data_IF_482750204330
#
_entry.id   IF_482750204330
#
_cell.length_a   1.000
_cell.length_b   1.000
_cell.length_c   1.000
_cell.angle_alpha   90.00
_cell.angle_beta   90.00
_cell.angle_gamma   90.00
#
_symmetry.space_group_name_H-M   'P 1'
#
loop_
_entity.id
_entity.type
_entity.pdbx_description
1 polymer ?
#
# COMPACT_ATOMS: atom_id res chain seq x y z
N UNK A 1 -4.16 1.91 2.30
CA UNK A 1 -3.52 3.06 2.51
C UNK A 1 -3.19 4.42 3.81
N UNK A 2 -4.35 4.32 4.14
CA UNK A 2 -4.03 5.10 5.71
C UNK A 2 -3.38 4.83 6.54
N UNK A 3 -2.99 3.61 7.05
CA UNK A 3 -1.62 2.73 7.78
C UNK A 3 -0.65 3.23 6.97
N UNK A 4 -0.39 3.32 5.77
CA UNK A 4 0.77 2.77 5.23
C UNK A 4 1.82 5.00 5.25
N UNK A 5 0.40 5.86 4.73
CA UNK A 5 0.96 7.13 5.30
C UNK A 5 1.12 7.44 6.72
N UNK A 6 0.03 6.78 7.61
CA UNK A 6 0.54 7.13 9.30
C UNK A 6 2.02 6.50 9.77
N UNK A 7 2.39 5.22 8.96
CA UNK A 7 3.63 4.82 9.27
C UNK A 7 5.07 5.52 8.69
N UNK A 8 4.61 5.83 7.17
CA UNK A 8 5.36 6.71 6.31
C UNK A 8 5.88 8.20 6.73
N UNK A 9 5.09 8.59 7.35
CA UNK A 9 4.73 10.22 8.04
C UNK A 9 5.62 10.04 9.53
N UNK A 10 5.79 8.90 10.45
CA UNK A 10 6.51 8.97 11.18
C UNK A 10 8.00 8.54 10.97
N UNK A 11 8.26 8.22 9.64
CA UNK A 11 9.66 7.91 9.10
C UNK A 11 10.06 6.46 8.75
N UNK A 12 8.82 5.65 9.06
CA UNK A 12 9.03 4.09 8.19
C UNK A 12 9.35 3.81 7.05
N UNK A 13 9.79 3.30 6.51
CA UNK A 13 10.20 2.92 5.35
C UNK A 13 9.15 1.82 5.38
N UNK A 14 7.81 1.78 4.02
CA UNK A 14 6.88 1.30 3.89
C UNK A 14 6.57 0.41 2.74
N UNK A 15 6.21 -0.47 2.23
CA UNK A 15 6.08 -0.82 0.80
C UNK A 15 4.44 -1.48 1.16
N UNK A 16 4.09 -0.89 0.35
CA UNK A 16 2.54 -1.17 -0.29
C UNK A 16 2.49 -2.33 -1.48
N UNK A 17 1.68 -3.66 -0.81
CA UNK A 17 1.91 -4.06 -2.04
C UNK A 17 0.34 -4.39 -2.18
N UNK A 18 -0.34 -4.33 -3.57
CA UNK A 18 -2.01 -4.40 -3.74
C UNK A 18 -2.24 -5.26 -5.09
N UNK A 19 -2.88 -5.72 -4.90
CA UNK A 19 -3.25 -7.31 -5.94
C UNK A 19 -3.62 -6.88 -7.05
N UNK A 20 -4.54 -5.75 -7.23
CA UNK A 20 -5.23 -4.71 -8.42
C UNK A 20 -4.45 -3.84 -9.28
N UNK A 21 -4.59 -3.62 -10.53
CA UNK A 21 -3.97 -2.60 -10.92
C UNK A 21 -3.85 -1.34 -10.52
N UNK A 22 -4.50 -1.17 -9.34
CA UNK A 22 -4.99 0.08 -8.77
C UNK A 22 -5.28 0.18 -7.67
N UNK A 23 -4.63 1.42 -6.75
CA UNK A 23 -5.28 1.24 -5.48
C UNK A 23 -6.62 2.19 -4.68
N UNK A 24 -7.13 2.09 -3.79
CA UNK A 24 -8.08 2.66 -3.38
C UNK A 24 -9.44 1.25 -2.79
N UNK A 25 -8.82 0.34 -3.87
CA UNK A 25 -10.06 -1.20 -3.25
C UNK A 25 -11.56 -0.33 -3.74
N UNK A 26 -12.20 -1.00 -2.33
CA UNK A 26 -14.11 -0.83 -2.64
C UNK A 26 -14.14 0.75 -2.89
N UNK A 27 -13.84 1.71 -2.22
CA UNK A 27 -13.69 2.88 -2.11
C UNK A 27 -14.24 3.11 -3.63
N UNK A 28 -13.41 2.59 -4.55
CA UNK A 28 -13.62 3.21 -5.75
C UNK A 28 -15.22 3.01 -6.52
N UNK A 29 -15.74 1.88 -6.18
CA UNK A 29 -17.29 1.97 -6.11
C UNK A 29 -18.15 2.24 -5.76
N UNK A 30 -17.63 3.61 -4.61
CA UNK A 30 -18.80 3.95 -3.81
C UNK A 30 -18.64 5.73 -4.24
N UNK A 31 -19.71 6.05 -4.63
CA UNK A 31 -19.63 7.45 -5.18
C UNK A 31 -20.16 8.79 -4.66
N UNK A 32 -21.14 8.43 -3.32
CA UNK A 32 -21.83 8.96 -2.54
C UNK A 32 -21.94 8.44 -0.83
N UNK A 33 -21.59 8.96 0.32
CA UNK A 33 -21.82 8.26 1.46
C UNK A 33 -22.94 8.82 1.96
N UNK A 34 -24.29 8.15 2.89
CA UNK A 34 -25.13 8.98 3.25
C UNK A 34 -24.66 10.51 3.64
N UNK A 35 -24.19 11.03 3.62
CA UNK A 35 -23.70 12.11 4.26
C UNK A 35 -23.12 13.42 3.44
N UNK A 36 -23.10 12.70 2.30
CA UNK A 36 -23.11 13.79 1.10
C UNK A 36 -21.22 14.22 0.67
N UNK A 37 -20.47 13.48 1.64
CA UNK A 37 -19.04 13.58 0.94
C UNK A 37 -18.71 12.68 -0.06
N UNK A 38 -17.83 13.23 -1.31
CA UNK A 38 -17.50 13.34 -1.71
C UNK A 38 -16.13 12.22 -2.18
N UNK A 39 -16.55 10.81 -1.95
CA UNK A 39 -15.49 9.68 -1.79
C UNK A 39 -14.60 10.00 -2.24
N UNK A 40 -14.91 10.20 -3.77
CA UNK A 40 -14.01 9.75 -4.81
C UNK A 40 -13.02 11.27 -4.96
N UNK A 41 -13.29 12.10 -4.12
CA UNK A 41 -12.34 13.27 -4.15
C UNK A 41 -11.64 12.92 -3.06
N UNK A 42 -11.85 12.38 -2.03
CA UNK A 42 -11.06 11.94 -0.67
C UNK A 42 -10.48 10.72 -1.31
N UNK A 43 -10.48 9.88 -1.84
CA UNK A 43 -9.80 9.04 -2.11
C UNK A 43 -8.53 9.02 -3.49
N UNK A 44 -9.32 10.21 -4.32
CA UNK A 44 -7.92 10.37 -5.06
C UNK A 44 -6.69 11.04 -4.39
N UNK A 45 -7.35 12.12 -3.30
CA UNK A 45 -6.39 12.81 -2.94
C UNK A 45 -5.49 11.83 -1.62
N UNK A 46 -5.94 10.76 -1.03
CA UNK A 46 -5.30 9.92 -0.78
C UNK A 46 -4.17 9.05 -1.60
N UNK A 47 -4.80 8.63 -2.67
CA UNK A 47 -3.88 7.43 -3.77
C UNK A 47 -2.78 8.72 -3.61
N UNK A 48 -3.18 10.06 -4.09
CA UNK A 48 -2.42 10.87 -4.56
C UNK A 48 -0.86 11.05 -3.48
N UNK A 49 -1.40 11.34 -2.15
CA UNK A 49 -0.24 11.23 -0.79
C UNK A 49 0.32 10.34 -1.02
N UNK A 50 -0.01 9.17 -1.08
CA UNK A 50 0.55 7.74 -1.08
C UNK A 50 1.71 7.46 -1.93
N UNK A 51 1.16 7.98 -3.29
CA UNK A 51 2.50 7.80 -4.86
C UNK A 51 3.41 8.59 -4.29
N UNK A 52 3.34 10.05 -3.65
CA UNK A 52 3.90 11.06 -3.40
C UNK A 52 4.95 10.78 -2.49
N UNK A 53 4.27 9.96 -1.81
CA UNK A 53 5.03 9.80 -0.27
C UNK A 53 6.58 9.28 -0.27
N UNK A 54 7.71 9.55 -0.22
CA UNK A 54 9.43 9.04 -0.64
C UNK A 54 9.68 8.05 0.00
N UNK A 55 9.22 7.43 1.36
CA UNK A 55 9.16 6.33 2.02
C UNK A 55 7.74 5.09 1.31
N UNK A 56 6.99 5.42 0.55
CA UNK A 56 6.38 4.37 0.30
C UNK A 56 6.42 3.93 -0.82
N UNK A 57 6.74 2.89 -1.32
CA UNK A 57 7.26 1.68 -2.19
C UNK A 57 5.96 0.90 -2.38
N UNK A 58 5.19 2.01 -3.69
CA UNK A 58 3.88 0.70 -4.07
C UNK A 58 4.08 -0.01 -4.99
N UNK A 59 3.31 -1.38 -5.35
CA UNK A 59 3.29 -2.33 -6.19
C UNK A 59 1.99 -2.78 -5.82
N UNK A 60 1.90 -2.74 -7.46
CA UNK A 60 0.24 -3.14 -8.09
C UNK A 60 0.20 -3.90 -8.85
N UNK A 61 -0.39 -4.32 -8.74
CA UNK A 61 -0.58 -6.05 -9.93
C UNK A 61 -0.01 -7.02 -9.20
N UNK A 62 0.33 -6.87 -7.42
CA UNK A 62 1.28 -7.99 -6.93
C UNK A 62 0.80 -8.74 -6.11
N UNK A 63 1.33 -9.58 -5.97
CA UNK A 63 0.71 -10.48 -4.71
C UNK A 63 2.18 -11.34 -3.82
N UNK A 64 2.03 -10.88 -2.77
CA UNK A 64 2.60 -12.20 -2.23
C UNK A 64 3.00 -13.45 -1.94
N UNK A 65 4.00 -14.05 -2.65
CA UNK A 65 4.53 -15.30 -2.71
C UNK A 65 4.86 -16.02 -1.90
N UNK A 66 5.67 -15.60 -0.88
CA UNK A 66 5.92 -16.19 0.72
C UNK A 66 6.46 -15.33 1.59
N UNK A 67 6.52 -15.59 2.69
CA UNK A 67 6.93 -14.39 3.92
C UNK A 67 7.52 -15.07 5.11
N UNK A 68 8.68 -15.08 5.20
CA UNK A 68 9.43 -15.88 6.14
C UNK A 68 10.26 -14.79 7.38
N UNK A 69 10.79 -15.56 8.45
CA UNK A 69 11.72 -15.07 9.26
C UNK A 69 11.02 -14.81 10.50
N UNK A 70 10.98 -13.48 11.40
CA UNK A 70 10.35 -13.63 12.79
C UNK A 70 10.53 -12.22 12.79
N UNK A 71 9.98 -11.82 14.50
CA UNK A 71 9.17 -10.99 14.80
C UNK A 71 10.47 -9.72 14.55
N UNK A 72 10.67 -8.93 13.98
CA UNK A 72 11.67 -7.75 14.13
C UNK A 72 12.63 -7.91 12.39
N UNK A 73 12.69 -9.19 11.57
CA UNK A 73 13.24 -9.88 10.82
C UNK A 73 12.71 -10.65 9.90
N UNK A 74 11.64 -9.72 8.89
CA UNK A 74 10.95 -10.87 8.05
C UNK A 74 11.21 -10.29 6.62
N UNK A 75 11.64 -11.72 5.99
CA UNK A 75 11.39 -11.52 4.63
C UNK A 75 10.38 -11.89 3.69
N UNK A 76 9.68 -10.73 2.58
CA UNK A 76 8.37 -11.47 1.85
C UNK A 76 8.91 -10.98 0.51
N UNK A 77 8.34 -12.33 -0.23
CA UNK A 77 8.95 -12.20 -1.57
C UNK A 77 7.32 -11.93 -2.12
N UNK A 78 7.16 -10.58 -3.24
CA UNK A 78 6.39 -9.87 -4.13
C UNK A 78 6.90 -10.48 -4.85
N UNK A 79 5.26 -10.95 -5.98
CA UNK A 79 5.17 -11.47 -7.20
C UNK A 79 4.81 -9.84 -8.14
N UNK A 80 5.41 -9.48 -9.14
CA UNK A 80 4.29 -8.35 -9.82
C UNK A 80 5.28 -8.26 -11.24
N UNK A 81 4.36 -8.29 -12.67
CA UNK A 81 4.80 -7.84 -14.05
C UNK A 81 5.94 -9.60 -14.13
N UNK A 82 5.47 -9.99 -13.34
CA UNK A 82 6.34 -11.77 -14.01
C UNK A 82 7.56 -11.79 -13.17
N UNK A 83 7.76 -10.65 -12.56
CA UNK A 83 9.21 -10.81 -11.13
C UNK A 83 8.73 -11.00 -10.20
N UNK A 84 9.62 -11.55 -9.33
CA UNK A 84 9.95 -11.33 -8.22
C UNK A 84 10.92 -10.69 -6.94
N UNK A 85 10.13 -9.72 -6.24
CA UNK A 85 11.44 -8.76 -5.98
C UNK A 85 11.35 -10.11 -3.93
N UNK A 86 12.45 -9.59 -3.25
CA UNK A 86 12.70 -9.71 -1.74
C UNK A 86 12.43 -8.22 -1.32
N UNK A 87 11.71 -8.31 -0.46
CA UNK A 87 11.42 -7.48 0.40
C UNK A 87 11.78 -7.70 1.93
N UNK A 88 12.52 -6.76 2.29
CA UNK A 88 13.18 -7.18 3.80
C UNK A 88 12.42 -6.22 4.57
N UNK A 89 11.66 -6.25 6.32
CA UNK A 89 11.06 -5.65 6.89
C UNK A 89 11.44 -5.94 8.29
N UNK A 90 10.59 -5.08 8.94
CA UNK A 90 10.35 -5.35 10.71
C UNK A 90 11.54 -4.43 11.29
N UNK A 91 11.40 -3.79 12.15
CA UNK A 91 11.70 -2.98 13.01
C UNK A 91 11.62 -3.53 14.50
N UNK A 92 13.36 -3.94 15.02
CA UNK A 92 13.67 -4.48 16.37
C UNK A 92 14.17 -2.65 17.32
#
# INVERSE_FOLDING_TARGET
>A
MTSALSLANQGFEVYLVEKDKELGGIARRIHYTLEGMDVQAYLRDIVRKVYQHPLIHVSTDATITEASGYVGNFITKVKSGGRVREIKHGIS
#
